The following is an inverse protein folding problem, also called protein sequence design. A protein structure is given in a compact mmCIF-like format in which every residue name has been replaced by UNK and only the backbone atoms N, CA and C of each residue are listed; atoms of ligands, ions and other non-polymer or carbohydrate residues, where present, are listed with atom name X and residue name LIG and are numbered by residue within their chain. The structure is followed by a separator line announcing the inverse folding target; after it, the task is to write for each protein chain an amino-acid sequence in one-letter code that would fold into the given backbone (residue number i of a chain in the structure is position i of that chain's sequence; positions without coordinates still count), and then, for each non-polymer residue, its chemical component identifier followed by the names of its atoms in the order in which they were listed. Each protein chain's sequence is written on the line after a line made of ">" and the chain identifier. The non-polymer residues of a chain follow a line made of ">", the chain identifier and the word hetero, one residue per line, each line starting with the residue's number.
data_IF_868893333063
#
_entry.id   IF_868893333063
#
_cell.length_a   1.000
_cell.length_b   1.000
_cell.length_c   1.000
_cell.angle_alpha   90.00
_cell.angle_beta   90.00
_cell.angle_gamma   90.00
#
_symmetry.space_group_name_H-M   'P 1'
#
loop_
_entity.id
_entity.type
_entity.pdbx_description
1 polymer ?
#
# COMPACT_ATOMS: atom_id res chain seq x y z
N UNK A 1 -7.79 32.15 -0.39
CA UNK A 1 -7.86 30.64 0.30
C UNK A 1 -7.17 29.46 -0.71
N UNK A 2 -7.91 29.21 -1.43
CA UNK A 2 -7.25 28.27 -2.78
C UNK A 2 -5.70 28.32 -2.32
N UNK A 3 -4.79 29.26 -2.85
CA UNK A 3 -3.38 29.59 -2.63
C UNK A 3 -2.87 28.79 -1.76
N UNK A 4 -3.49 28.99 -0.26
CA UNK A 4 -3.11 28.86 0.92
C UNK A 4 -2.89 27.26 1.08
N UNK A 5 -3.89 26.70 0.41
CA UNK A 5 -3.95 25.12 0.40
C UNK A 5 -3.18 24.06 -0.46
N UNK A 6 -2.68 25.07 -1.77
CA UNK A 6 -1.71 24.37 -2.35
C UNK A 6 -0.45 24.86 -1.60
N UNK A 7 0.01 25.87 -1.30
CA UNK A 7 1.38 26.09 -0.69
C UNK A 7 1.59 25.18 0.60
N UNK A 8 0.45 24.75 1.48
CA UNK A 8 1.23 23.65 2.28
C UNK A 8 1.03 22.40 2.08
N UNK A 9 0.51 21.94 0.39
CA UNK A 9 0.68 20.55 -0.03
C UNK A 9 2.26 20.75 -0.59
N UNK A 10 2.41 21.62 -1.31
CA UNK A 10 3.87 21.40 -2.16
C UNK A 10 4.73 21.95 -1.27
N UNK A 11 4.59 22.56 -0.11
CA UNK A 11 5.65 22.38 1.05
C UNK A 11 6.29 20.97 1.03
N UNK A 12 5.20 20.39 1.85
CA UNK A 12 4.86 18.98 2.33
C UNK A 12 5.29 17.52 1.13
N UNK A 13 5.03 17.87 0.09
CA UNK A 13 5.78 17.29 -1.19
C UNK A 13 7.26 17.46 -0.79
N UNK A 14 7.54 18.48 -1.18
CA UNK A 14 9.19 18.69 -1.17
C UNK A 14 9.73 18.01 -0.10
N UNK A 15 8.98 18.70 1.50
CA UNK A 15 9.74 18.15 2.44
C UNK A 15 9.94 16.57 2.79
N UNK A 16 8.88 15.68 2.10
CA UNK A 16 8.76 14.21 1.65
C UNK A 16 9.95 14.36 0.95
N UNK A 17 10.17 14.55 -0.49
CA UNK A 17 11.17 14.26 -1.23
C UNK A 17 12.69 14.78 -0.92
N UNK A 18 13.03 15.44 0.24
CA UNK A 18 13.97 15.77 0.67
C UNK A 18 14.24 15.17 1.87
N UNK A 19 13.58 14.56 3.06
CA UNK A 19 13.58 13.87 3.57
C UNK A 19 14.57 11.99 3.50
N UNK A 20 15.52 11.95 3.23
CA UNK A 20 16.30 10.55 2.99
C UNK A 20 15.34 9.05 3.99
N UNK A 21 14.96 9.70 5.43
CA UNK A 21 14.43 8.63 6.14
C UNK A 21 12.86 8.19 5.72
N UNK A 22 12.11 9.06 4.92
CA UNK A 22 11.30 8.91 4.24
C UNK A 22 11.19 8.12 2.54
N UNK A 23 12.06 8.77 2.21
CA UNK A 23 12.69 8.03 0.29
C UNK A 23 12.92 7.21 0.60
N UNK A 24 13.97 6.78 1.59
CA UNK A 24 14.89 5.22 1.49
C UNK A 24 13.66 4.59 1.50
N UNK A 25 12.80 4.39 2.84
CA UNK A 25 11.89 2.99 2.33
C UNK A 25 10.67 2.96 1.09
N UNK A 26 10.41 4.29 1.12
CA UNK A 26 9.42 4.77 -0.47
C UNK A 26 9.65 4.26 -0.77
N UNK A 27 11.42 4.03 -1.43
CA UNK A 27 11.81 3.36 -2.71
C UNK A 27 12.32 2.30 -3.01
N UNK A 28 12.99 1.54 -1.62
CA UNK A 28 13.61 0.39 -1.23
C UNK A 28 12.29 -0.42 -1.46
N UNK A 29 11.40 -0.22 -0.79
CA UNK A 29 10.31 -1.45 -0.39
C UNK A 29 9.66 -1.77 -1.95
N UNK A 30 9.24 -0.62 -2.21
CA UNK A 30 8.07 -0.60 -4.29
C UNK A 30 9.39 -1.35 -5.15
N UNK A 31 10.47 -1.04 -4.82
CA UNK A 31 11.57 -1.50 -6.02
C UNK A 31 11.59 -3.21 -5.39
N UNK A 32 11.82 -3.84 -4.36
CA UNK A 32 12.45 -4.80 -4.04
C UNK A 32 10.68 -5.76 -4.09
N UNK A 33 9.41 -5.23 -3.51
CA UNK A 33 8.62 -6.14 -3.56
C UNK A 33 7.82 -5.90 -5.46
N UNK A 34 7.89 -4.63 -5.96
CA UNK A 34 7.57 -4.55 -7.37
C UNK A 34 8.19 -4.62 -8.81
N UNK A 35 9.85 -5.25 -8.57
CA UNK A 35 10.52 -5.49 -9.40
C UNK A 35 10.87 -6.65 -8.98
N UNK A 36 11.71 -7.05 -8.21
CA UNK A 36 13.02 -7.89 -7.53
C UNK A 36 12.18 -8.97 -7.30
N UNK A 37 11.34 -9.07 -6.53
CA UNK A 37 10.77 -9.94 -6.22
C UNK A 37 9.34 -11.02 -7.31
N UNK A 38 8.95 -9.95 -8.39
CA UNK A 38 8.22 -10.71 -9.56
C UNK A 38 9.32 -11.66 -10.28
N UNK A 39 10.64 -10.12 -10.78
CA UNK A 39 11.61 -11.03 -11.36
C UNK A 39 12.60 -12.45 -10.63
N UNK A 40 12.55 -12.26 -9.49
CA UNK A 40 13.34 -13.61 -8.85
C UNK A 40 12.27 -14.67 -8.77
N UNK A 41 10.68 -14.50 -8.86
CA UNK A 41 9.54 -15.77 -8.84
C UNK A 41 10.03 -16.47 -10.30
N UNK A 42 9.74 -15.71 -11.11
CA UNK A 42 9.75 -15.86 -12.94
C UNK A 42 11.20 -16.89 -13.07
N UNK A 43 12.27 -15.63 -12.73
CA UNK A 43 13.66 -17.05 -13.17
C UNK A 43 13.59 -17.84 -12.19
N UNK A 44 13.11 -18.26 -11.11
CA UNK A 44 13.14 -18.96 -10.21
C UNK A 44 11.96 -20.45 -11.17
N UNK A 45 11.35 -20.07 -12.04
CA UNK A 45 10.61 -20.96 -12.73
C UNK A 45 11.23 -21.19 -14.12
N UNK A 46 12.09 -20.68 -14.36
CA UNK A 46 12.98 -21.38 -15.62
C UNK A 46 13.86 -22.23 -15.21
N UNK A 47 14.41 -21.73 -14.06
CA UNK A 47 15.51 -23.10 -13.47
C UNK A 47 14.81 -23.89 -12.82
N UNK A 48 13.92 -23.98 -12.75
CA UNK A 48 13.46 -25.32 -11.43
C UNK A 48 11.76 -25.98 -12.00
N UNK A 49 12.17 -27.10 -13.00
CA UNK A 49 11.43 -27.81 -13.37
C UNK A 49 10.87 -28.64 -11.90
N UNK A 50 12.17 -28.81 -11.09
CA UNK A 50 11.75 -29.99 -9.87
C UNK A 50 10.92 -28.82 -8.52
N UNK A 51 10.57 -27.29 -8.68
CA UNK A 51 10.76 -26.77 -7.59
C UNK A 51 8.72 -26.26 -7.21
N UNK A 52 8.21 -27.05 -8.65
CA UNK A 52 7.26 -27.25 -8.81
C UNK A 52 6.20 -28.00 -7.32
N UNK A 53 7.44 -29.02 -7.05
CA UNK A 53 6.76 -30.06 -5.92
C UNK A 53 5.53 -29.05 -4.12
N UNK A 54 6.75 -27.86 -4.23
CA UNK A 54 5.71 -26.81 -3.53
C UNK A 54 4.77 -25.82 -3.44
N UNK A 55 4.41 -26.31 -4.81
CA UNK A 55 2.57 -25.52 -5.41
C UNK A 55 1.65 -26.34 -5.59
N UNK A 56 2.15 -27.78 -5.78
CA UNK A 56 1.19 -28.70 -5.77
C UNK A 56 0.01 -28.38 -4.85
N UNK A 57 -0.20 -28.10 -3.38
CA UNK A 57 -1.27 -27.87 -2.52
C UNK A 57 -2.05 -26.34 -3.37
N UNK A 58 -1.25 -25.41 -3.65
CA UNK A 58 -1.83 -24.23 -4.42
C UNK A 58 -2.10 -24.80 -5.81
N UNK A 59 -1.52 -25.15 -6.84
CA UNK A 59 -2.21 -26.12 -8.06
C UNK A 59 -3.50 -26.68 -8.04
N UNK A 60 -3.67 -27.15 -6.88
CA UNK A 60 -4.53 -27.97 -6.85
C UNK A 60 -6.12 -27.17 -6.28
N UNK A 61 -5.94 -25.99 -5.82
CA UNK A 61 -7.05 -24.93 -5.21
C UNK A 61 -7.26 -24.38 -6.91
N UNK A 62 -6.36 -23.95 -7.77
CA UNK A 62 -7.17 -23.56 -8.89
C UNK A 62 -8.23 -24.41 -9.64
N UNK A 63 -8.99 -23.52 -10.21
CA UNK A 63 -9.85 -24.24 -10.92
C UNK A 63 -9.55 -24.74 -12.35
N UNK A 64 -9.80 -26.34 -12.76
CA UNK A 64 -9.51 -26.83 -13.75
C UNK A 64 -9.68 -26.29 -15.23
N UNK A 65 -10.53 -25.34 -15.29
CA UNK A 65 -10.90 -24.89 -16.35
C UNK A 65 -9.63 -23.72 -17.06
N UNK A 66 -9.31 -23.16 -16.23
CA UNK A 66 -7.77 -22.06 -16.99
C UNK A 66 -6.76 -22.34 -17.95
N UNK A 67 -6.92 -22.58 -19.14
CA UNK A 67 -6.34 -22.92 -20.25
C UNK A 67 -4.79 -22.67 -20.34
N UNK A 68 -4.06 -23.64 -19.37
CA UNK A 68 -2.71 -23.35 -19.47
C UNK A 68 -2.40 -24.68 -19.43
N UNK A 69 -1.81 -25.02 -20.76
CA UNK A 69 -1.82 -26.54 -21.37
C UNK A 69 -0.56 -27.09 -21.02
N UNK A 70 0.27 -26.44 -20.03
CA UNK A 70 1.57 -26.70 -19.55
C UNK A 70 1.95 -26.57 -17.69
N UNK A 71 2.44 -27.09 -17.20
CA UNK A 71 2.63 -27.02 -15.57
C UNK A 71 2.99 -25.49 -15.45
N UNK A 72 3.82 -25.04 -15.85
CA UNK A 72 5.29 -24.12 -16.14
C UNK A 72 3.70 -22.67 -15.64
N UNK A 73 2.91 -22.81 -16.83
CA UNK A 73 2.03 -21.68 -17.22
C UNK A 73 1.12 -21.98 -15.97
N UNK A 74 0.64 -22.76 -15.25
CA UNK A 74 -0.29 -23.06 -14.62
C UNK A 74 0.91 -22.16 -12.97
N UNK A 75 1.61 -22.72 -12.95
CA UNK A 75 2.70 -22.25 -11.76
C UNK A 75 3.18 -20.55 -11.53
N UNK A 76 3.55 -20.33 -12.74
CA UNK A 76 3.16 -18.56 -13.43
C UNK A 76 1.77 -17.81 -12.65
N UNK A 77 0.94 -18.27 -12.68
CA UNK A 77 -0.38 -17.76 -12.90
C UNK A 77 -0.41 -17.55 -11.08
N UNK A 78 -0.40 -18.93 -10.32
CA UNK A 78 -0.22 -18.88 -8.90
C UNK A 78 0.40 -18.18 -8.40
N UNK A 79 1.99 -17.69 -8.66
CA UNK A 79 2.92 -17.01 -7.85
C UNK A 79 2.78 -15.27 -8.22
N UNK A 80 2.21 -15.40 -9.72
CA UNK A 80 1.77 -13.69 -10.33
C UNK A 80 0.18 -13.18 -9.92
N UNK A 81 -0.41 -14.15 -10.44
CA UNK A 81 -2.13 -14.01 -10.59
C UNK A 81 -2.56 -13.90 -8.70
N UNK A 82 -2.28 -15.32 -7.96
CA UNK A 82 -2.58 -16.00 -6.85
C UNK A 82 -1.77 -15.14 -5.63
N UNK A 83 -0.30 -15.07 -5.76
CA UNK A 83 0.54 -14.51 -4.87
C UNK A 83 0.95 -13.38 -4.68
N UNK A 84 1.30 -12.65 -5.41
CA UNK A 84 1.71 -11.26 -6.12
C UNK A 84 0.64 -10.18 -5.14
N UNK A 85 -0.85 -10.12 -5.60
CA UNK A 85 -2.11 -9.62 -5.16
C UNK A 85 -2.02 -8.79 -3.67
N UNK A 86 -1.92 -9.61 -2.67
CA UNK A 86 -1.95 -9.42 -1.30
C UNK A 86 -0.63 -8.79 -0.56
N UNK A 87 0.90 -9.22 -1.35
CA UNK A 87 2.09 -9.06 -1.15
C UNK A 87 2.26 -6.88 -1.96
N UNK A 88 1.36 -7.49 -2.96
CA UNK A 88 1.68 -5.68 -3.54
C UNK A 88 0.80 -4.85 -2.90
N UNK A 89 -0.34 -5.35 -2.21
CA UNK A 89 -0.98 -4.33 -1.50
C UNK A 89 -0.05 -4.10 0.04
N UNK A 90 0.71 -4.35 0.35
CA UNK A 90 1.83 -3.85 1.23
C UNK A 90 2.47 -2.63 0.86
N UNK A 91 2.40 -2.43 -0.68
CA UNK A 91 3.44 -0.88 -0.65
C UNK A 91 2.57 0.28 -0.49
N UNK A 92 1.57 0.57 -0.45
CA UNK A 92 0.13 1.36 -0.84
C UNK A 92 0.41 1.45 0.71
N UNK A 93 0.22 0.76 1.54
CA UNK A 93 -0.09 0.70 2.97
C UNK A 93 1.09 0.71 3.40
N UNK A 94 2.49 0.64 3.19
CA UNK A 94 3.38 1.03 4.12
C UNK A 94 3.43 2.84 3.44
N UNK A 95 3.21 3.04 2.10
CA UNK A 95 3.59 4.70 1.66
C UNK A 95 2.66 5.57 1.87
N UNK A 96 1.60 5.11 2.53
CA UNK A 96 0.65 5.94 3.48
C UNK A 96 1.35 6.17 4.62
N UNK A 97 1.44 4.68 5.63
CA UNK A 97 2.06 4.48 6.69
C UNK A 97 2.98 5.91 7.26
N UNK A 98 4.23 5.48 6.11
CA UNK A 98 5.27 6.10 5.92
C UNK A 98 5.31 7.76 6.13
N UNK A 99 4.42 8.14 4.84
CA UNK A 99 4.14 9.38 4.48
C UNK A 99 3.21 10.03 5.72
N UNK A 100 2.09 9.55 5.92
CA UNK A 100 1.02 9.96 7.34
C UNK A 100 2.18 10.05 8.40
N UNK A 101 2.92 9.56 9.07
CA UNK A 101 3.20 9.66 9.89
C UNK A 101 4.08 11.70 9.92
N UNK A 102 4.44 11.50 8.71
CA UNK A 102 5.10 13.14 8.35
C UNK A 102 3.99 14.10 9.07
N UNK A 103 2.44 13.58 8.38
CA UNK A 103 1.80 14.76 8.69
C UNK A 103 1.67 15.73 10.15
N UNK A 104 2.09 14.83 11.19
CA UNK A 104 1.81 15.73 12.48
C UNK A 104 3.32 15.66 13.08
N UNK A 105 3.91 14.41 13.26
CA UNK A 105 5.05 14.00 13.82
C UNK A 105 6.68 14.91 13.58
N UNK A 106 6.37 15.30 12.09
CA UNK A 106 7.77 16.00 12.02
C UNK A 106 7.17 17.72 12.11
N UNK A 107 5.96 18.25 12.21
CA UNK A 107 5.72 19.22 12.80
C UNK A 107 5.93 19.42 14.71
N UNK A 108 5.47 18.14 15.23
CA UNK A 108 5.96 18.11 16.72
C UNK A 108 7.22 18.12 16.66
N UNK A 109 8.15 16.93 16.19
CA UNK A 109 9.60 17.34 16.53
C UNK A 109 9.88 19.01 16.21
N UNK A 110 9.70 19.44 15.35
CA UNK A 110 9.89 20.84 15.04
C UNK A 110 9.10 21.97 15.95
N UNK A 111 8.38 21.56 16.48
CA UNK A 111 7.56 22.74 17.22
C UNK A 111 6.89 23.40 16.72
N UNK A 112 6.62 23.34 15.08
CA UNK A 112 6.07 24.30 14.21
C UNK A 112 4.34 24.17 14.51
N UNK A 113 3.99 23.00 15.27
CA UNK A 113 2.77 22.41 15.15
C UNK A 113 2.25 23.71 15.75
N UNK A 114 2.42 24.64 16.97
CA UNK A 114 2.29 25.99 17.68
C UNK A 114 1.81 27.01 16.81
N UNK A 115 2.68 27.08 15.99
CA UNK A 115 2.81 28.15 14.64
C UNK A 115 1.49 27.64 13.74
N UNK A 116 1.23 26.65 13.51
CA UNK A 116 0.48 26.11 12.43
C UNK A 116 -0.80 26.25 13.20
N UNK A 117 -1.33 26.10 14.22
CA UNK A 117 -3.03 26.32 14.81
C UNK A 117 -2.86 27.96 15.11
N UNK A 118 -2.04 28.71 15.04
CA UNK A 118 -2.41 29.94 14.57
C UNK A 118 -2.95 31.01 13.48
N UNK A 119 -2.84 30.13 12.52
CA UNK A 119 -3.40 30.16 11.11
C UNK A 119 -4.95 29.94 10.98
N UNK A 120 -5.45 30.83 10.64
CA UNK A 120 -6.95 31.41 10.25
C UNK A 120 -7.65 30.32 9.68
N UNK A 121 -7.18 28.56 9.52
CA UNK A 121 -7.56 27.86 8.89
C UNK A 121 -8.29 26.94 9.87
N UNK A 122 -9.31 26.59 9.88
CA UNK A 122 -9.67 25.44 10.89
C UNK A 122 -8.98 23.96 11.00
N UNK A 123 -9.14 23.28 12.40
CA UNK A 123 -8.39 22.28 12.62
C UNK A 123 -9.01 21.35 11.38
N UNK A 124 -10.25 20.88 11.54
CA UNK A 124 -10.64 19.77 9.85
C UNK A 124 -10.13 19.98 8.36
N UNK A 125 -10.36 21.04 8.18
CA UNK A 125 -9.73 21.99 7.27
C UNK A 125 -8.34 21.99 6.63
N UNK A 126 -6.83 21.53 7.78
CA UNK A 126 -5.72 21.70 7.89
C UNK A 126 -5.38 19.55 7.91
N UNK A 127 -6.26 19.41 8.60
CA UNK A 127 -6.55 17.79 8.37
C UNK A 127 -6.58 16.99 7.45
N UNK A 128 -8.02 17.52 6.22
CA UNK A 128 -8.06 17.50 4.97
C UNK A 128 -6.84 17.80 4.16
N UNK A 129 -6.51 19.00 3.69
CA UNK A 129 -5.47 19.01 3.55
C UNK A 129 -4.01 18.41 3.75
N UNK A 130 -3.58 17.88 4.83
CA UNK A 130 -2.74 17.21 5.03
C UNK A 130 -2.68 15.50 4.65
N UNK A 131 -4.04 15.34 4.57
CA UNK A 131 -4.19 13.96 4.12
C UNK A 131 -4.50 14.08 2.71
N UNK A 132 -4.86 14.66 1.89
CA UNK A 132 -4.75 14.41 0.71
C UNK A 132 -3.27 15.02 0.15
N UNK A 133 -2.20 16.07 0.59
CA UNK A 133 -1.20 16.16 0.59
C UNK A 133 -0.25 14.97 0.42
N UNK A 134 -0.45 14.14 1.47
CA UNK A 134 0.15 12.50 1.85
C UNK A 134 -0.40 11.46 0.59
N UNK A 135 -1.81 11.67 0.49
CA UNK A 135 -2.61 10.36 -0.28
C UNK A 135 -1.82 10.61 -1.61
N UNK A 136 -1.81 11.81 -2.55
CA UNK A 136 -0.99 11.75 -3.74
C UNK A 136 0.09 11.12 -3.91
N UNK A 137 1.21 11.91 -3.13
CA UNK A 137 2.42 10.80 -3.39
C UNK A 137 2.78 9.24 -2.94
N UNK A 138 1.63 8.91 -1.80
CA UNK A 138 1.61 7.77 -1.82
C UNK A 138 1.32 6.87 -2.85
N UNK A 139 -0.30 7.57 -3.92
CA UNK A 139 -0.60 6.79 -4.81
C UNK A 139 0.56 6.69 -6.52
N UNK A 140 1.26 7.91 -6.11
CA UNK A 140 2.39 8.18 -7.40
C UNK A 140 3.01 7.05 -7.09
N UNK A 141 3.77 6.41 -6.02
CA UNK A 141 4.30 5.18 -5.48
C UNK A 141 4.08 4.22 -6.09
N UNK A 142 2.77 3.83 -5.57
CA UNK A 142 2.03 2.90 -5.95
C UNK A 142 2.00 2.92 -7.42
N UNK A 143 1.70 3.90 -8.26
CA UNK A 143 1.64 3.62 -9.57
C UNK A 143 2.75 3.44 -10.25
N UNK A 144 3.78 3.94 -10.19
CA UNK A 144 5.16 3.55 -10.43
C UNK A 144 5.44 2.26 -10.21
N UNK A 145 5.18 1.67 -8.94
CA UNK A 145 5.76 0.03 -8.63
C UNK A 145 5.27 -0.51 -9.69
N UNK A 146 3.21 -0.40 -9.62
CA UNK A 146 2.56 -1.27 -10.63
C UNK A 146 3.18 -1.36 -11.85
N UNK A 147 3.62 -0.03 -12.67
CA UNK A 147 4.46 0.24 -13.37
C UNK A 147 5.71 -0.63 -13.79
N UNK A 148 6.69 -1.06 -13.12
CA UNK A 148 7.79 -1.66 -12.71
C UNK A 148 7.37 -3.43 -12.97
N UNK A 149 6.10 -2.98 -11.82
CA UNK A 149 5.67 -4.80 -11.98
C UNK A 149 5.11 -5.13 -13.35
N UNK A 150 4.39 -4.45 -13.95
CA UNK A 150 3.78 -4.64 -15.18
C UNK A 150 4.80 -5.31 -16.36
N UNK A 151 6.36 -4.37 -16.45
CA UNK A 151 7.45 -4.19 -17.19
C UNK A 151 8.07 -5.49 -16.90
N UNK A 152 8.21 -5.89 -15.94
CA UNK A 152 8.95 -7.01 -15.06
C UNK A 152 8.22 -8.41 -15.66
N UNK A 153 6.46 -8.51 -15.39
CA UNK A 153 5.49 -9.49 -15.49
C UNK A 153 5.96 -9.70 -17.43
N UNK A 154 5.63 -8.21 -17.88
CA UNK A 154 5.46 -8.95 -19.32
C UNK A 154 6.43 -9.13 -20.38
N UNK A 155 7.66 -8.81 -19.65
CA UNK A 155 9.08 -8.99 -20.34
C UNK A 155 9.82 -10.19 -19.62
N UNK A 156 9.54 -10.87 -18.44
CA UNK A 156 10.00 -11.89 -18.04
C UNK A 156 8.98 -12.93 -18.00
N UNK A 157 7.55 -13.10 -18.57
CA UNK A 157 6.61 -13.73 -18.41
C UNK A 157 5.75 -14.04 -19.31
N UNK A 158 6.39 -13.16 -21.03
CA UNK A 158 5.61 -13.83 -21.95
C UNK A 158 5.89 -15.02 -22.52
N UNK A 159 6.88 -15.93 -22.21
CA UNK A 159 6.61 -17.17 -22.57
C UNK A 159 5.54 -17.89 -21.96
N UNK A 160 4.90 -17.83 -20.68
CA UNK A 160 4.15 -18.49 -19.84
C UNK A 160 2.95 -17.91 -19.64
N UNK A 161 2.33 -16.28 -20.38
CA UNK A 161 1.40 -15.88 -20.41
C UNK A 161 0.71 -15.92 -21.73
N UNK A 162 1.42 -16.71 -23.12
CA UNK A 162 0.04 -17.73 -23.89
C UNK A 162 -0.53 -16.26 -24.77
N UNK A 163 0.13 -15.10 -25.10
CA UNK A 163 -0.47 -14.14 -25.52
C UNK A 163 -1.61 -13.29 -25.06
N UNK A 164 -1.46 -13.58 -23.31
CA UNK A 164 -2.21 -12.66 -22.38
C UNK A 164 -1.24 -11.52 -22.35
N UNK A 165 -1.85 -10.08 -22.67
CA UNK A 165 -1.20 -8.54 -22.33
C UNK A 165 -1.53 -8.47 -20.35
N UNK A 166 -0.53 -8.96 -19.92
CA UNK A 166 -0.89 -8.16 -18.49
C UNK A 166 -0.64 -7.16 -18.27
N UNK A 167 -1.57 -6.33 -17.84
CA UNK A 167 -2.35 -6.55 -16.69
C UNK A 167 -3.70 -6.93 -17.10
N UNK A 168 -4.58 -8.02 -15.71
CA UNK A 168 -5.55 -8.60 -16.03
C UNK A 168 -6.84 -7.62 -15.43
N UNK A 169 -7.69 -7.62 -15.62
CA UNK A 169 -9.14 -6.67 -14.74
C UNK A 169 -8.87 -6.97 -13.52
N UNK A 170 -8.55 -8.00 -12.70
CA UNK A 170 -8.50 -8.04 -11.50
C UNK A 170 -7.23 -7.08 -10.88
N UNK A 171 -5.86 -7.02 -11.80
CA UNK A 171 -5.17 -6.14 -11.16
C UNK A 171 -5.12 -4.75 -11.41
N UNK A 172 -5.87 -4.46 -12.44
CA UNK A 172 -6.92 -2.95 -12.55
C UNK A 172 -7.61 -2.56 -11.26
N UNK A 173 -8.55 -3.67 -10.84
CA UNK A 173 -9.39 -3.14 -9.80
C UNK A 173 -8.67 -3.11 -8.77
N UNK A 174 -7.64 -3.60 -8.37
CA UNK A 174 -6.75 -3.95 -6.85
C UNK A 174 -5.78 -2.52 -7.01
N UNK A 175 -5.71 -1.90 -8.42
CA UNK A 175 -5.03 -0.80 -8.55
C UNK A 175 -5.83 0.21 -8.51
N UNK A 176 -6.38 0.37 -9.09
CA UNK A 176 -7.63 1.73 -9.29
C UNK A 176 -8.74 1.66 -8.19
N UNK A 177 -9.04 0.74 -7.36
CA UNK A 177 -9.81 0.70 -6.49
C UNK A 177 -9.60 0.23 -5.23
N UNK A 178 -8.66 -0.80 -5.02
CA UNK A 178 -8.50 -0.79 -3.39
C UNK A 178 -7.16 -0.46 -3.12
N UNK A 179 -5.85 -0.10 -4.04
CA UNK A 179 -4.84 0.52 -3.66
C UNK A 179 -5.28 2.06 -2.91
N UNK A 180 -6.28 3.18 -3.31
CA UNK A 180 -6.50 3.92 -2.89
C UNK A 180 -7.04 3.76 -1.52
N UNK A 181 -7.81 2.78 -1.05
CA UNK A 181 -8.20 2.38 0.35
C UNK A 181 -7.21 1.88 0.89
N UNK A 182 -6.69 1.20 0.62
CA UNK A 182 -5.45 0.91 1.57
C UNK A 182 -4.45 1.83 2.04
N UNK A 183 -4.24 3.06 0.87
CA UNK A 183 -3.45 3.97 1.41
C UNK A 183 -4.38 5.03 2.42
N UNK A 184 -5.66 5.35 2.23
CA UNK A 184 -6.49 6.07 3.34
C UNK A 184 -6.44 5.29 4.58
N UNK A 185 -6.59 4.00 4.83
CA UNK A 185 -5.91 3.00 6.05
C UNK A 185 -5.08 3.55 6.29
N UNK A 186 -3.89 3.32 6.16
CA UNK A 186 -2.93 3.72 6.37
C UNK A 186 -2.34 5.20 6.90
N UNK A 187 -3.09 6.07 6.20
CA UNK A 187 -2.80 7.21 6.74
C UNK A 187 -3.49 7.60 7.82
N UNK A 188 -5.12 6.97 7.70
CA UNK A 188 -5.75 7.27 9.25
C UNK A 188 -5.44 6.54 10.57
N UNK A 189 -5.17 5.64 10.34
CA UNK A 189 -4.00 5.16 11.34
C UNK A 189 -3.19 5.52 12.04
N UNK A 190 -2.26 6.06 10.91
CA UNK A 190 -1.20 6.71 11.34
C UNK A 190 -1.35 7.85 11.96
N UNK A 191 -2.60 8.99 11.58
CA UNK A 191 -2.74 10.15 12.26
C UNK A 191 -3.06 9.57 13.88
N UNK A 192 -3.58 8.33 14.49
CA UNK A 192 -4.13 8.54 15.20
C UNK A 192 -2.95 7.86 15.95
N UNK A 193 -1.66 6.99 15.12
CA UNK A 193 -0.56 6.39 16.19
C UNK A 193 0.09 7.95 16.39
N UNK A 194 0.41 8.48 15.31
CA UNK A 194 1.33 10.12 15.32
C UNK A 194 0.67 11.02 16.37
N UNK A 195 -0.67 10.76 17.03
CA UNK A 195 -1.06 12.01 18.28
C UNK A 195 -0.20 11.22 19.67
N UNK A 196 0.02 9.85 19.11
CA UNK A 196 0.32 9.08 21.37
C UNK A 196 2.03 9.08 20.78
N UNK A 197 2.64 8.88 19.31
CA UNK A 197 3.77 8.86 19.13
C UNK A 197 4.61 10.38 19.46
N UNK A 198 5.52 10.17 19.93
CA UNK A 198 6.71 11.55 20.41
C UNK A 198 8.26 11.77 19.26
N UNK A 199 8.43 10.49 18.83
CA UNK A 199 9.61 10.63 17.62
C UNK A 199 9.12 9.98 16.52
N UNK A 200 9.50 10.13 15.20
CA UNK A 200 9.02 9.27 13.96
C UNK A 200 9.27 8.22 13.97
N UNK A 201 10.72 7.91 14.81
CA UNK A 201 10.76 5.99 14.62
C UNK A 201 9.90 5.29 15.61
N UNK A 202 9.43 5.96 16.67
CA UNK A 202 8.38 5.17 17.78
C UNK A 202 7.18 5.00 16.94
N UNK A 203 7.04 6.10 16.21
CA UNK A 203 5.11 5.87 15.13
C UNK A 203 5.65 5.06 14.10
N UNK A 204 7.20 4.66 13.63
CA UNK A 204 7.06 4.03 12.26
C UNK A 204 7.31 2.64 12.84
N UNK A 205 7.84 2.69 14.08
CA UNK A 205 7.74 0.70 15.01
C UNK A 205 6.11 0.76 15.13
N UNK A 206 5.62 1.62 15.34
CA UNK A 206 3.69 1.31 15.80
C UNK A 206 3.53 1.24 14.53
N UNK A 207 3.29 1.65 13.50
CA UNK A 207 3.10 1.54 12.09
C UNK A 207 2.91 0.22 11.36
N UNK A 208 4.09 -0.47 11.87
CA UNK A 208 4.07 -2.06 11.87
C UNK A 208 2.95 -3.02 12.42
N UNK A 209 2.23 -2.47 13.03
CA UNK A 209 1.25 -3.34 13.95
C UNK A 209 -0.16 -2.71 12.76
N UNK A 210 0.07 -1.83 11.88
CA UNK A 210 -1.02 -1.83 10.81
C UNK A 210 -0.64 -2.94 9.46
N UNK A 211 0.10 -3.60 9.49
CA UNK A 211 0.82 -4.69 8.32
C UNK A 211 -0.08 -5.81 8.89
N UNK A 212 0.07 -5.92 10.26
CA UNK A 212 -0.49 -6.94 10.87
C UNK A 212 -1.86 -8.13 9.88
N UNK A 213 -2.94 -7.14 9.41
CA UNK A 213 -4.05 -7.82 9.01
C UNK A 213 -3.96 -8.41 7.84
N UNK A 214 -3.00 -7.06 7.12
CA UNK A 214 -2.55 -7.66 5.39
C UNK A 214 -1.49 -9.02 5.21
N UNK A 215 -1.11 -9.22 6.50
CA UNK A 215 -0.51 -10.48 6.65
C UNK A 215 -1.22 -11.99 7.32
N UNK A 216 -2.06 -11.21 7.83
CA UNK A 216 -3.70 -12.71 8.26
C UNK A 216 -3.65 -13.04 6.57
N UNK A 217 -3.97 -11.75 6.26
CA UNK A 217 -4.90 -11.69 4.44
C UNK A 217 -3.87 -12.99 3.79
N UNK A 218 -2.77 -12.57 3.92
CA UNK A 218 -1.74 -13.08 3.36
C UNK A 218 -1.96 -14.91 3.41
N UNK A 219 -1.72 -15.12 4.70
CA UNK A 219 -1.75 -16.23 5.73
C UNK A 219 -3.17 -17.38 4.92
N UNK A 220 -4.09 -16.80 4.87
CA UNK A 220 -5.40 -16.71 4.58
C UNK A 220 -5.19 -17.40 3.32
N UNK A 221 -5.17 -16.63 2.41
CA UNK A 221 -4.89 -17.28 1.14
C UNK A 221 -3.88 -17.86 1.05
N UNK A 222 -2.91 -18.03 1.52
CA UNK A 222 -1.39 -18.91 0.89
C UNK A 222 -1.94 -20.73 1.78
N UNK A 223 -2.94 -20.80 2.60
CA UNK A 223 -3.42 -21.97 3.19
C UNK A 223 -4.66 -22.19 2.76
N UNK A 224 -5.01 -21.61 1.61
CA UNK A 224 -6.33 -21.75 0.59
C UNK A 224 -7.50 -21.41 1.11
N UNK A 225 -7.85 -21.03 2.46
CA UNK A 225 -8.94 -20.72 3.48
C UNK A 225 -9.68 -19.70 2.21
N UNK A 226 -8.80 -18.83 2.02
CA UNK A 226 -9.43 -17.44 1.27
C UNK A 226 -8.68 -17.39 0.23
N UNK A 227 -9.66 -17.65 -1.58
CA UNK A 227 -8.91 -17.51 -2.75
C UNK A 227 -9.78 -15.87 -3.03
N UNK A 228 -8.58 -14.74 -2.92
CA UNK A 228 -9.09 -13.57 -3.03
C UNK A 228 -9.64 -13.82 -4.77
N UNK A 229 -10.72 -13.42 -5.13
CA UNK A 229 -11.53 -13.72 -6.57
C UNK A 229 -11.98 -11.85 -6.95
N UNK A 230 -12.09 -11.45 -7.97
CA UNK A 230 -12.32 -9.95 -8.05
C UNK A 230 -13.31 -9.34 -7.70
N UNK A 231 -14.44 -10.42 -7.18
CA UNK A 231 -15.39 -10.03 -6.20
C UNK A 231 -15.19 -9.65 -4.86
N UNK A 232 -14.39 -10.50 -4.40
CA UNK A 232 -13.91 -9.96 -3.07
C UNK A 232 -13.34 -9.19 -2.86
N UNK A 233 -12.23 -8.39 -4.07
CA UNK A 233 -11.53 -7.16 -3.77
C UNK A 233 -12.64 -6.16 -3.94
N UNK A 234 -13.52 -5.90 -4.87
CA UNK A 234 -14.16 -5.25 -5.01
C UNK A 234 -15.51 -4.86 -3.53
N UNK A 235 -15.67 -5.73 -2.66
CA UNK A 235 -16.26 -5.79 -1.36
C UNK A 235 -15.24 -5.86 -0.10
N UNK A 236 -13.86 -5.62 -0.53
CA UNK A 236 -12.50 -5.49 0.65
C UNK A 236 -12.65 -3.96 0.70
N UNK A 237 -12.64 -3.20 -0.66
CA UNK A 237 -12.59 -1.53 -0.56
C UNK A 237 -14.00 -0.95 0.32
N UNK A 238 -14.91 -1.18 -0.64
CA UNK A 238 -15.84 -0.07 0.79
C UNK A 238 -15.68 -0.73 2.24
N UNK A 239 -15.52 -2.31 2.22
CA UNK A 239 -15.66 -2.21 3.57
C UNK A 239 -14.29 -1.38 4.12
N UNK A 240 -13.19 -1.68 3.57
CA UNK A 240 -12.21 -0.66 3.94
C UNK A 240 -12.29 0.77 4.23
N UNK A 241 -12.91 1.48 3.16
CA UNK A 241 -13.32 2.65 3.49
C UNK A 241 -14.46 3.22 4.53
N UNK A 242 -15.23 2.03 5.19
CA UNK A 242 -16.40 2.20 5.96
C UNK A 242 -15.29 2.05 7.42
N UNK A 243 -14.38 1.66 7.51
CA UNK A 243 -13.35 1.45 8.88
C UNK A 243 -12.59 2.88 8.47
N UNK A 244 -12.04 3.37 7.55
CA UNK A 244 -11.16 4.58 7.39
C UNK A 244 -12.25 5.62 7.88
N UNK A 245 -13.64 5.94 7.63
CA UNK A 245 -14.61 6.91 7.83
C UNK A 245 -14.76 6.67 9.58
N UNK A 246 -14.91 5.45 10.33
CA UNK A 246 -14.68 5.25 11.36
C UNK A 246 -13.45 5.92 12.13
N UNK A 247 -12.50 5.44 11.66
CA UNK A 247 -11.02 6.10 11.56
C UNK A 247 -11.06 7.32 12.01
N UNK A 248 -11.09 7.81 10.99
CA UNK A 248 -11.32 9.57 10.70
C UNK A 248 -12.57 9.83 11.61
N UNK A 249 -13.66 9.79 11.86
CA UNK A 249 -14.20 10.36 12.65
C UNK A 249 -13.83 9.90 13.93
N UNK A 250 -13.53 9.15 14.58
CA UNK A 250 -13.30 8.68 16.05
C UNK A 250 -12.01 10.03 16.48
N UNK A 251 -10.84 10.11 15.68
CA UNK A 251 -9.55 10.80 15.47
C UNK A 251 -10.09 12.46 15.64
N UNK A 252 -11.35 12.99 14.87
CA UNK A 252 -11.32 14.19 15.09
C UNK A 252 -12.10 14.68 16.12
N UNK A 253 -12.83 13.06 16.62
CA UNK A 253 -13.40 13.43 17.96
C UNK A 253 -12.79 13.54 19.25
N UNK A 254 -11.56 13.17 18.96
CA UNK A 254 -10.63 12.67 20.41
C UNK A 254 -9.24 13.31 20.54
N UNK A 255 -8.50 14.18 19.18
CA UNK A 255 -8.04 15.15 18.85
C UNK A 255 -8.29 16.26 19.11
N UNK A 256 -8.29 16.37 20.92
CA UNK A 256 -8.24 18.07 21.71
C UNK A 256 -6.79 18.38 20.96
N UNK A 257 -6.90 20.18 21.54
CA UNK A 257 -5.66 20.73 21.09
C UNK A 257 -4.65 20.31 22.38
N UNK A 258 -4.92 20.06 23.14
CA UNK A 258 -3.52 19.46 24.52
C UNK A 258 -2.89 18.81 24.11
N UNK A 259 -3.71 17.19 23.96
CA UNK A 259 -3.10 16.16 23.32
C UNK A 259 -2.10 16.05 22.44
N UNK A 260 -2.42 17.14 21.48
CA UNK A 260 -1.04 17.38 20.33
C UNK A 260 -0.29 18.20 20.60
N UNK A 261 -0.30 18.87 22.12
CA UNK A 261 0.88 19.80 22.46
C UNK A 261 1.73 18.35 23.91
N UNK A 262 1.19 17.69 24.39
CA UNK A 262 2.17 16.52 25.02
C UNK A 262 2.65 15.53 24.09
#
# INVERSE_FOLDING_TARGET
>A
MKNTYYAIISKDVKEILLNWQILLPMVIMPLMMGVFMPFMMILGLEKGKHSLHGLEPLLKMLPTDIAFMTDVSRAFYVLIDFMCPPLFLMIPLMAGSIIGASCLIVEKERRTLETLLYTPVTLPELFVAKLFATFIPSFIVTLISFAGFCIVVNIFGQNYLNGAVFPNLKWLILIFWVSPAIILFGLSAMVIISAYASTFQSAQQLSGFIIVPFILLLTAQTSGHLIMNTGHYLLFSPVLLLVDYLIISFAAKRLTYERLLE
#
